data_IF_909555805042
#
_entry.id   IF_909555805042
#
_cell.length_a   1.000
_cell.length_b   1.000
_cell.length_c   1.000
_cell.angle_alpha   90.00
_cell.angle_beta   90.00
_cell.angle_gamma   90.00
#
_symmetry.space_group_name_H-M   'P 1'
#
loop_
_entity.id
_entity.type
_entity.pdbx_description
1 polymer ?
#
# COMPACT_ATOMS: atom_id res chain seq x y z
N UNK A 1 -9.32 -8.64 38.43
CA UNK A 1 -8.00 -8.22 38.63
C UNK A 1 -7.20 -8.49 37.10
N UNK A 2 -7.25 -7.52 36.34
CA UNK A 2 -7.16 -7.41 34.58
C UNK A 2 -5.46 -7.08 35.09
N UNK A 3 -4.78 -8.50 34.30
CA UNK A 3 -3.10 -7.83 34.15
C UNK A 3 -3.33 -7.50 32.68
N UNK A 4 -3.14 -6.24 32.33
CA UNK A 4 -2.69 -5.03 31.42
C UNK A 4 -1.32 -6.45 30.69
N UNK A 5 -1.31 -7.05 29.66
CA UNK A 5 -0.21 -7.41 28.99
C UNK A 5 1.28 -6.26 28.92
N UNK A 6 2.07 -6.18 29.81
CA UNK A 6 3.22 -6.00 29.67
C UNK A 6 3.44 -6.15 28.63
N UNK A 7 4.23 -5.68 27.70
CA UNK A 7 5.27 -5.88 26.26
C UNK A 7 6.67 -6.57 26.95
N UNK A 8 6.89 -7.62 27.19
CA UNK A 8 8.22 -8.19 27.19
C UNK A 8 8.99 -7.30 26.77
N UNK A 9 9.95 -6.79 27.15
CA UNK A 9 11.41 -5.47 26.32
C UNK A 9 11.31 -5.98 24.79
N UNK A 10 10.90 -5.31 24.14
CA UNK A 10 10.78 -5.21 22.72
C UNK A 10 11.75 -4.27 22.29
N UNK A 11 12.96 -4.93 21.62
CA UNK A 11 14.45 -4.36 21.24
C UNK A 11 13.77 -3.22 20.64
N UNK A 12 13.71 -2.20 21.05
CA UNK A 12 13.75 -0.99 20.34
C UNK A 12 14.29 -0.49 19.62
N UNK A 13 14.41 -0.13 18.20
CA UNK A 13 15.28 0.69 17.11
C UNK A 13 15.58 1.67 17.81
N UNK A 14 17.25 2.00 18.76
CA UNK A 14 17.37 3.04 18.82
C UNK A 14 17.16 4.49 17.96
N UNK A 15 16.56 5.82 18.66
CA UNK A 15 15.92 6.90 18.21
C UNK A 15 17.43 7.28 17.33
N UNK A 16 17.17 7.49 15.70
CA UNK A 16 18.23 8.41 14.69
C UNK A 16 18.89 6.83 14.07
N UNK A 17 18.39 5.53 14.29
CA UNK A 17 18.88 4.33 13.18
C UNK A 17 17.93 4.49 12.31
N UNK A 18 18.28 5.08 11.04
CA UNK A 18 17.81 4.94 9.68
C UNK A 18 17.71 3.13 8.89
N UNK A 19 16.64 2.68 9.12
CA UNK A 19 16.83 1.06 8.47
C UNK A 19 16.67 1.82 7.12
N UNK A 20 17.11 1.24 6.09
CA UNK A 20 16.55 1.25 4.64
C UNK A 20 16.78 0.24 4.03
N UNK A 21 15.23 0.09 2.65
CA UNK A 21 15.32 -1.21 2.02
C UNK A 21 15.12 -0.74 0.70
N UNK A 22 15.30 -1.11 -0.34
CA UNK A 22 15.42 -0.72 -1.61
C UNK A 22 13.86 -1.10 -1.98
N UNK A 23 13.24 -0.07 -2.86
CA UNK A 23 11.73 -0.57 -3.44
C UNK A 23 11.75 -0.31 -4.65
N UNK A 24 10.95 -1.14 -5.53
CA UNK A 24 10.98 -1.47 -6.74
C UNK A 24 9.87 -1.31 -7.48
N UNK A 25 8.69 0.14 -7.83
CA UNK A 25 7.91 0.13 -9.11
C UNK A 25 7.82 -1.18 -9.77
N UNK A 26 6.64 -1.95 -9.86
CA UNK A 26 6.09 -2.75 -10.74
C UNK A 26 4.82 -2.76 -11.60
N UNK A 27 5.08 -2.84 -12.89
CA UNK A 27 3.05 -2.63 -13.19
C UNK A 27 2.10 -2.93 -11.95
N UNK A 28 1.50 -1.53 -11.14
CA UNK A 28 0.19 -1.48 -10.43
C UNK A 28 0.88 -2.15 -8.91
N UNK A 29 2.32 -2.43 -8.48
CA UNK A 29 2.38 -2.37 -7.24
C UNK A 29 3.78 -2.45 -6.89
N UNK A 30 4.31 -1.78 -5.34
CA UNK A 30 5.28 -1.61 -5.26
C UNK A 30 6.02 -2.94 -4.22
N UNK A 31 7.60 -2.70 -5.03
CA UNK A 31 7.88 -4.38 -4.38
C UNK A 31 9.45 -3.67 -3.12
N UNK A 32 9.04 -4.34 -2.16
CA UNK A 32 10.67 -3.75 -1.27
C UNK A 32 11.69 -5.05 -1.06
N UNK A 33 12.74 -4.99 -1.24
CA UNK A 33 13.52 -5.93 -0.96
C UNK A 33 13.89 -6.07 0.48
N UNK A 34 13.64 -7.28 1.03
CA UNK A 34 14.07 -7.87 2.26
C UNK A 34 15.09 -9.21 2.27
N UNK A 35 15.92 -9.51 3.27
CA UNK A 35 16.71 -11.05 2.95
C UNK A 35 15.86 -11.25 4.42
N UNK A 36 15.35 -12.73 4.21
CA UNK A 36 14.74 -13.83 5.46
C UNK A 36 15.99 -14.90 5.65
N UNK A 37 15.94 -15.63 6.90
CA UNK A 37 16.65 -16.81 7.11
C UNK A 37 18.01 -16.52 7.62
N UNK A 38 18.48 -17.29 8.05
CA UNK A 38 20.19 -17.75 8.07
C UNK A 38 20.51 -18.98 7.61
N UNK A 39 21.32 -19.06 6.53
CA UNK A 39 21.89 -17.39 6.01
C UNK A 39 20.67 -16.72 5.60
N UNK A 40 20.85 -15.75 5.58
CA UNK A 40 19.55 -15.03 4.81
C UNK A 40 19.65 -14.94 3.03
N UNK A 41 18.61 -15.39 2.92
CA UNK A 41 18.10 -15.23 1.38
C UNK A 41 17.24 -13.86 0.81
N UNK A 42 18.05 -13.28 -0.01
CA UNK A 42 17.12 -11.84 -0.51
C UNK A 42 15.66 -12.23 -1.34
N UNK A 43 14.95 -11.64 -0.98
CA UNK A 43 13.22 -11.96 -1.67
C UNK A 43 12.75 -10.33 -1.53
N UNK A 44 11.70 -9.88 -2.81
CA UNK A 44 11.15 -9.38 -3.04
C UNK A 44 9.58 -9.22 -2.47
N UNK A 45 9.08 -8.35 -1.33
CA UNK A 45 7.62 -8.31 -1.20
C UNK A 45 6.96 -7.04 -1.50
N UNK A 46 5.72 -7.48 -1.79
CA UNK A 46 4.46 -6.23 -2.01
C UNK A 46 4.67 -5.50 -0.57
N UNK A 47 5.32 -4.02 -0.93
CA UNK A 47 5.35 -3.28 0.11
C UNK A 47 3.64 -2.43 0.15
N UNK A 48 2.71 -3.47 1.17
CA UNK A 48 1.57 -2.89 1.35
C UNK A 48 0.95 -2.22 2.84
N UNK A 49 0.54 -0.96 2.69
CA UNK A 49 0.09 -0.28 3.95
C UNK A 49 -0.98 -0.59 4.29
N UNK A 50 -2.24 -1.57 3.36
CA UNK A 50 -3.60 -1.81 3.76
C UNK A 50 -3.63 -3.22 4.55
N UNK A 51 -2.13 -3.65 4.14
CA UNK A 51 -1.89 -4.82 5.15
C UNK A 51 -1.31 -5.35 6.15
N UNK A 52 -1.83 -5.65 7.21
CA UNK A 52 -1.35 -5.88 8.96
C UNK A 52 -0.99 -7.30 9.39
N UNK A 53 -0.27 -8.25 8.32
CA UNK A 53 0.55 -9.35 8.52
C UNK A 53 1.49 -9.30 7.21
N UNK A 54 3.01 -10.07 7.76
CA UNK A 54 4.01 -10.43 6.50
C UNK A 54 3.59 -11.85 6.30
N UNK A 55 3.87 -12.40 5.15
CA UNK A 55 4.14 -13.70 4.37
C UNK A 55 4.62 -13.98 3.06
N UNK A 56 5.34 -15.14 3.33
CA UNK A 56 6.08 -15.33 1.93
C UNK A 56 5.53 -16.71 1.36
N UNK A 57 5.73 -16.97 -0.05
CA UNK A 57 5.51 -17.84 -0.93
C UNK A 57 6.31 -19.03 -0.24
N UNK A 58 6.41 -20.36 0.58
CA UNK A 58 6.80 -21.19 0.86
C UNK A 58 6.48 -22.57 -0.05
N UNK A 59 5.55 -22.60 -0.86
CA UNK A 59 5.17 -24.05 -1.39
C UNK A 59 5.49 -23.60 -2.72
N UNK A 60 6.00 -24.87 -3.24
CA UNK A 60 6.34 -24.86 -4.83
C UNK A 60 5.05 -24.36 -5.51
N UNK A 61 5.07 -23.07 -6.48
CA UNK A 61 4.13 -23.07 -7.16
C UNK A 61 4.52 -23.02 -8.92
N UNK A 62 3.20 -23.38 -9.97
CA UNK A 62 4.03 -23.29 -11.37
C UNK A 62 4.46 -22.37 -11.87
N UNK A 63 5.78 -21.62 -12.04
CA UNK A 63 6.67 -20.61 -13.03
C UNK A 63 6.49 -19.34 -12.02
N UNK A 64 6.96 -19.89 -10.07
CA UNK A 64 7.41 -19.11 -9.16
C UNK A 64 8.87 -19.59 -9.09
N UNK A 65 9.72 -18.42 -9.19
CA UNK A 65 10.81 -18.74 -9.59
C UNK A 65 11.25 -17.85 -7.82
N UNK A 66 10.33 -17.69 -7.25
CA UNK A 66 10.85 -15.98 -5.58
C UNK A 66 10.47 -17.43 -4.99
N UNK A 67 10.60 -18.64 -3.97
CA UNK A 67 10.22 -19.19 -3.57
C UNK A 67 10.93 -19.17 -1.92
N UNK A 68 10.63 -19.08 -0.90
CA UNK A 68 11.54 -19.20 0.30
C UNK A 68 11.60 -20.89 0.71
N UNK A 69 12.99 -21.44 1.07
CA UNK A 69 12.57 -22.86 1.66
C UNK A 69 13.09 -22.65 2.68
N UNK A 70 12.43 -23.44 3.68
CA UNK A 70 12.45 -22.73 5.40
C UNK A 70 13.46 -23.91 6.12
N UNK A 71 13.37 -25.10 5.60
CA UNK A 71 14.20 -26.42 5.64
C UNK A 71 15.82 -25.69 5.40
N UNK A 72 16.09 -24.92 4.94
CA UNK A 72 18.00 -24.13 4.65
C UNK A 72 17.61 -23.00 5.99
N UNK A 73 17.10 -22.57 6.38
CA UNK A 73 17.55 -21.48 7.28
C UNK A 73 17.38 -22.14 8.96
N UNK A 74 18.32 -21.85 9.76
CA UNK A 74 18.71 -22.27 10.75
C UNK A 74 17.60 -21.07 12.01
N UNK A 75 17.14 -20.41 11.48
CA UNK A 75 16.52 -19.37 12.35
C UNK A 75 14.57 -19.45 12.22
N UNK A 76 14.30 -20.61 11.55
CA UNK A 76 13.12 -20.93 11.06
C UNK A 76 12.81 -21.48 12.57
N UNK A 77 11.42 -20.80 12.76
CA UNK A 77 10.49 -21.66 13.97
C UNK A 77 9.38 -21.66 13.77
N UNK A 78 8.24 -22.76 13.84
CA UNK A 78 6.83 -22.87 13.31
C UNK A 78 6.47 -22.11 14.99
N UNK A 79 5.36 -21.65 14.95
CA UNK A 79 4.15 -20.98 15.92
C UNK A 79 3.68 -21.95 16.51
N UNK A 80 4.09 -22.66 17.78
CA UNK A 80 2.74 -23.75 18.14
C UNK A 80 1.41 -23.10 18.48
N UNK A 81 0.55 -23.93 18.85
CA UNK A 81 -1.29 -23.16 19.21
C UNK A 81 -1.40 -22.35 20.52
N UNK A 82 0.04 -22.87 21.51
CA UNK A 82 0.01 -22.65 22.58
C UNK A 82 0.73 -21.16 22.69
N UNK A 83 1.32 -20.38 21.72
CA UNK A 83 1.44 -19.03 21.39
C UNK A 83 0.11 -18.20 21.65
N UNK A 84 0.52 -16.85 22.37
CA UNK A 84 -0.24 -16.13 22.67
C UNK A 84 -1.27 -15.25 21.28
N UNK A 85 -0.14 -14.60 19.67
CA UNK A 85 -0.38 -14.35 19.17
C UNK A 85 -1.18 -15.54 18.56
N UNK A 86 -1.75 -16.65 18.45
CA UNK A 86 -2.41 -17.59 17.83
C UNK A 86 -3.98 -17.99 18.30
N UNK A 87 -3.94 -17.55 19.93
CA UNK A 87 -4.69 -17.48 20.63
C UNK A 87 -5.47 -15.78 20.29
N UNK A 88 -4.97 -15.16 19.40
CA UNK A 88 -5.15 -13.53 19.71
C UNK A 88 -6.56 -12.80 18.87
N UNK A 89 -7.60 -12.70 19.49
CA UNK A 89 -8.95 -12.43 19.00
C UNK A 89 -8.44 -11.27 17.91
N UNK A 90 -7.56 -10.20 17.67
CA UNK A 90 -6.83 -9.85 16.90
C UNK A 90 -6.42 -9.78 15.91
N UNK A 91 -6.26 -11.07 15.49
CA UNK A 91 -5.59 -11.93 14.76
C UNK A 91 -7.03 -12.91 14.26
N UNK A 92 -8.06 -12.60 13.90
CA UNK A 92 -9.20 -13.60 13.54
C UNK A 92 -9.11 -14.84 12.63
N UNK A 93 -8.34 -14.23 11.66
CA UNK A 93 -7.63 -14.66 10.44
C UNK A 93 -6.41 -16.47 10.46
N UNK A 94 -6.44 -16.33 12.20
CA UNK A 94 -5.04 -17.72 12.70
C UNK A 94 -6.23 -18.24 12.95
N UNK A 95 -5.74 -19.42 13.20
CA UNK A 95 -6.31 -21.24 13.91
C UNK A 95 -5.43 -21.71 13.72
N UNK A 96 -6.04 -23.12 15.07
CA UNK A 96 -5.60 -23.86 15.44
C UNK A 96 -6.39 -25.54 15.35
N UNK A 97 -7.75 -25.02 14.38
CA UNK A 97 -8.47 -25.78 14.60
C UNK A 97 -8.08 -27.00 13.15
N UNK A 98 -7.62 -27.89 13.46
CA UNK A 98 -7.18 -28.45 12.69
C UNK A 98 -6.35 -30.09 12.88
N UNK A 99 -6.38 -30.18 14.61
CA UNK A 99 -5.61 -31.29 15.23
C UNK A 99 -4.05 -31.21 14.68
N UNK A 100 -3.82 -30.32 14.28
CA UNK A 100 -2.01 -29.97 14.63
C UNK A 100 -1.70 -28.89 15.68
N UNK A 101 -0.43 -29.03 16.01
CA UNK A 101 0.26 -28.78 17.55
C UNK A 101 0.43 -27.03 17.09
N UNK A 102 0.46 -26.88 15.60
CA UNK A 102 1.18 -25.38 15.34
C UNK A 102 0.02 -24.83 14.32
N UNK A 103 0.11 -23.44 14.85
CA UNK A 103 -0.69 -22.58 14.18
C UNK A 103 -1.00 -21.89 13.01
N UNK A 104 -2.15 -21.87 11.99
CA UNK A 104 -1.92 -21.40 10.59
C UNK A 104 -2.84 -20.11 10.76
N UNK A 105 -2.60 -20.06 9.05
CA UNK A 105 -3.49 -18.51 8.98
C UNK A 105 -4.32 -19.00 7.53
N UNK A 106 -5.45 -18.02 7.07
CA UNK A 106 -5.89 -17.66 6.19
C UNK A 106 -6.38 -16.63 5.95
N UNK A 107 -5.88 -15.64 4.87
CA UNK A 107 -5.83 -14.19 4.58
C UNK A 107 -6.65 -14.27 3.26
N UNK A 108 -7.80 -13.47 3.32
CA UNK A 108 -8.35 -12.72 1.90
C UNK A 108 -8.02 -11.70 2.01
N UNK A 109 -7.51 -11.10 0.82
CA UNK A 109 -7.42 -9.96 -0.36
C UNK A 109 -8.39 -9.24 -0.51
N UNK A 110 -8.27 -7.87 -0.73
CA UNK A 110 -9.86 -7.20 -1.36
C UNK A 110 -10.24 -7.12 -3.17
N UNK A 111 -9.11 -8.20 -3.45
CA UNK A 111 -8.86 -8.12 -5.22
C UNK A 111 -9.23 -9.72 -5.02
N UNK A 112 -9.90 -10.13 -4.02
CA UNK A 112 -10.23 -11.62 -3.97
C UNK A 112 -9.69 -12.92 -3.70
N UNK A 113 -8.25 -12.88 -3.81
CA UNK A 113 -6.76 -13.30 -3.71
C UNK A 113 -6.94 -13.75 -2.53
N UNK A 114 -6.23 -14.71 -1.51
CA UNK A 114 -5.82 -15.24 -0.14
C UNK A 114 -4.62 -15.69 -0.43
N UNK A 115 -4.31 -15.98 0.67
CA UNK A 115 -2.81 -16.50 1.88
C UNK A 115 -3.13 -17.36 2.29
N UNK A 116 -2.67 -18.70 2.69
CA UNK A 116 -2.75 -19.59 3.33
C UNK A 116 -1.71 -20.34 3.69
N UNK A 117 -1.23 -20.65 5.00
CA UNK A 117 -0.48 -21.11 5.02
C UNK A 117 -0.02 -21.47 6.74
N UNK A 118 1.34 -21.91 7.04
CA UNK A 118 1.35 -21.99 8.73
C UNK A 118 2.23 -20.65 9.01
N UNK A 119 2.19 -20.49 10.06
CA UNK A 119 3.00 -19.11 10.85
C UNK A 119 3.76 -19.60 11.90
N UNK A 120 4.55 -19.06 11.29
CA UNK A 120 6.35 -19.35 12.05
C UNK A 120 6.97 -17.86 12.48
N UNK A 121 8.22 -17.85 12.96
CA UNK A 121 9.01 -16.62 13.42
C UNK A 121 10.36 -16.90 12.30
N UNK A 122 10.94 -15.83 12.01
CA UNK A 122 11.94 -15.87 11.23
C UNK A 122 13.20 -14.76 11.45
N UNK A 123 14.27 -14.71 11.17
CA UNK A 123 15.11 -13.23 10.86
C UNK A 123 14.78 -12.79 9.69
N UNK A 124 14.43 -11.32 9.67
CA UNK A 124 14.44 -10.47 8.66
C UNK A 124 15.52 -9.32 8.81
N UNK A 125 15.80 -9.37 6.96
CA UNK A 125 17.21 -8.69 7.12
C UNK A 125 16.76 -7.57 6.60
N UNK A 126 17.29 -5.88 6.48
CA UNK A 126 16.97 -4.52 5.28
C UNK A 126 18.33 -4.83 4.70
N UNK A 127 18.03 -4.05 3.51
CA UNK A 127 19.27 -3.88 2.74
C UNK A 127 20.27 -2.96 3.15
N UNK A 128 20.39 -2.54 4.47
CA UNK A 128 21.98 -2.15 5.19
C UNK A 128 22.23 -2.94 5.92
N UNK A 129 21.86 -4.31 5.50
CA UNK A 129 22.36 -5.18 6.80
C UNK A 129 21.52 -5.51 8.29
N UNK A 130 20.58 -4.40 8.92
CA UNK A 130 20.16 -4.44 9.77
C UNK A 130 18.80 -5.22 9.74
N UNK A 131 19.18 -6.56 10.91
CA UNK A 131 18.37 -7.76 11.07
C UNK A 131 17.30 -7.86 12.48
N UNK A 132 16.20 -8.46 12.26
CA UNK A 132 15.76 -8.64 13.40
C UNK A 132 15.42 -9.84 13.49
N UNK A 133 15.34 -10.84 14.67
CA UNK A 133 15.15 -11.95 14.92
C UNK A 133 13.33 -12.32 15.53
N UNK A 134 13.17 -13.30 14.91
CA UNK A 134 11.85 -13.84 16.02
C UNK A 134 10.64 -12.98 15.60
N UNK A 135 10.60 -12.69 14.14
CA UNK A 135 9.49 -11.72 13.75
C UNK A 135 8.62 -12.39 13.24
N UNK A 136 7.32 -13.02 13.57
CA UNK A 136 5.67 -13.81 13.01
C UNK A 136 5.93 -13.38 11.57
N UNK A 137 5.64 -14.22 10.90
CA UNK A 137 5.19 -14.31 9.02
C UNK A 137 4.20 -15.43 9.26
N UNK A 138 3.34 -15.44 8.00
CA UNK A 138 2.97 -16.91 7.26
C UNK A 138 3.60 -16.81 6.37
N UNK A 139 4.42 -18.02 6.35
CA UNK A 139 4.95 -19.15 5.11
C UNK A 139 4.07 -20.08 4.65
N UNK A 140 3.42 -19.89 3.64
CA UNK A 140 1.65 -20.37 2.60
C UNK A 140 2.38 -20.25 1.22
N UNK A 141 1.24 -20.58 0.75
CA UNK A 141 1.18 -20.43 -0.63
C UNK A 141 -0.16 -19.31 -0.57
N UNK A 142 -0.30 -18.48 -2.39
CA UNK A 142 -1.14 -17.63 -2.70
C UNK A 142 -2.30 -18.68 -3.36
N UNK A 143 -3.83 -17.51 -3.35
CA UNK A 143 -4.34 -18.19 -4.50
C UNK A 143 -5.14 -17.33 -4.93
N UNK A 144 -4.84 -17.10 -6.12
CA UNK A 144 -5.11 -15.90 -6.96
C UNK A 144 -7.14 -15.93 -7.27
N UNK A 145 -8.06 -15.59 -7.37
CA UNK A 145 -9.44 -15.30 -7.55
C UNK A 145 -9.79 -16.25 -8.57
N UNK A 146 -8.46 -16.77 -10.29
CA UNK A 146 -8.67 -17.15 -10.78
C UNK A 146 -8.34 -18.61 -10.44
N UNK A 147 -7.88 -19.08 -9.38
CA UNK A 147 -7.46 -20.07 -8.82
C UNK A 147 -5.91 -20.15 -9.19
N UNK A 148 -5.61 -19.31 -9.61
CA UNK A 148 -3.78 -19.80 -9.85
C UNK A 148 -3.08 -19.13 -8.49
N UNK A 149 -2.39 -19.91 -8.63
CA UNK A 149 -0.84 -19.67 -7.50
C UNK A 149 -0.03 -19.11 -7.54
N UNK A 150 0.12 -17.75 -8.72
CA UNK A 150 1.30 -17.26 -9.18
C UNK A 150 1.29 -16.25 -8.63
N UNK A 151 2.41 -14.93 -8.47
CA UNK A 151 1.81 -13.79 -8.01
C UNK A 151 1.81 -12.73 -9.39
N UNK A 152 1.08 -11.71 -8.50
CA UNK A 152 0.82 -10.68 -9.65
C UNK A 152 1.97 -10.09 -10.59
N UNK A 153 3.02 -10.18 -10.13
CA UNK A 153 4.50 -9.33 -10.51
C UNK A 153 5.80 -10.74 -10.99
N UNK A 154 4.89 -11.71 -10.75
CA UNK A 154 6.61 -13.00 -10.90
C UNK A 154 7.64 -12.69 -10.28
N UNK A 155 7.89 -11.64 -9.89
CA UNK A 155 9.05 -11.19 -8.90
C UNK A 155 8.61 -11.08 -7.49
N UNK A 156 6.85 -10.77 -7.01
CA UNK A 156 7.12 -11.02 -5.01
C UNK A 156 6.70 -12.59 -4.75
N UNK A 157 7.80 -12.35 -4.09
CA UNK A 157 7.79 -13.92 -2.70
C UNK A 157 6.47 -13.24 -1.80
N UNK A 158 6.15 -12.49 -1.85
CA UNK A 158 4.55 -12.26 -0.77
C UNK A 158 4.63 -10.65 -0.61
N UNK A 159 4.16 -10.20 0.88
CA UNK A 159 3.68 -9.08 1.19
C UNK A 159 4.28 -8.57 2.89
N UNK A 160 4.84 -7.76 2.58
CA UNK A 160 4.98 -6.95 4.36
C UNK A 160 4.08 -5.86 4.80
N UNK A 161 3.33 -6.66 5.40
CA UNK A 161 2.23 -5.43 5.56
C UNK A 161 2.86 -4.45 6.85
N UNK A 162 2.38 -3.33 6.76
CA UNK A 162 2.70 -1.99 7.64
C UNK A 162 1.57 -1.66 8.20
N UNK A 163 0.56 -2.09 7.79
CA UNK A 163 -0.72 -1.54 8.81
C UNK A 163 -0.79 -1.85 10.48
N UNK A 164 -1.89 -1.50 10.96
CA UNK A 164 -1.87 -1.33 12.29
C UNK A 164 -2.12 -2.53 13.09
N UNK A 165 -2.10 -3.89 12.53
CA UNK A 165 -2.26 -5.23 13.44
C UNK A 165 -1.06 -5.94 13.77
N UNK A 166 -1.33 -6.60 14.37
CA UNK A 166 -0.29 -7.52 15.67
C UNK A 166 0.95 -7.76 14.94
N UNK A 167 0.52 -8.70 13.51
CA UNK A 167 1.39 -8.95 12.98
C UNK A 167 2.04 -8.39 11.71
N UNK A 168 2.08 -6.93 11.98
CA UNK A 168 2.20 -6.32 10.56
C UNK A 168 3.62 -5.94 10.76
N UNK A 169 4.76 -5.10 10.08
CA UNK A 169 6.57 -5.03 10.68
C UNK A 169 6.38 -4.54 11.64
N UNK A 170 5.15 -2.82 11.29
CA UNK A 170 5.16 -1.83 12.13
C UNK A 170 5.16 -2.21 13.48
N UNK A 171 4.04 -3.12 14.03
CA UNK A 171 3.55 -3.42 15.22
C UNK A 171 4.86 -4.26 16.12
N UNK A 172 5.50 -5.53 15.05
CA UNK A 172 6.17 -6.39 15.62
C UNK A 172 7.59 -5.66 16.09
N UNK A 173 7.99 -4.29 15.30
CA UNK A 173 9.22 -3.63 15.53
C UNK A 173 9.10 -2.34 16.54
N UNK A 174 7.65 -2.44 16.95
CA UNK A 174 7.43 -1.17 17.40
C UNK A 174 7.90 0.12 17.02
N UNK A 175 7.47 0.16 15.82
CA UNK A 175 8.09 1.89 14.81
C UNK A 175 7.30 2.87 15.63
N UNK A 176 7.79 3.95 15.57
CA UNK A 176 7.04 5.30 16.25
C UNK A 176 7.03 5.58 14.69
N UNK A 177 7.34 5.91 13.96
CA UNK A 177 7.56 6.83 12.49
C UNK A 177 8.06 5.44 11.35
N UNK A 178 7.79 5.56 10.22
CA UNK A 178 8.17 5.06 8.77
C UNK A 178 7.64 5.99 7.74
N UNK A 179 8.42 5.95 6.74
CA UNK A 179 7.92 6.36 6.07
C UNK A 179 8.46 5.44 4.27
N UNK A 180 7.76 5.60 3.13
CA UNK A 180 8.67 5.70 1.59
C UNK A 180 8.41 6.21 0.93
N UNK A 181 9.07 5.98 -0.17
CA UNK A 181 9.34 7.65 -1.25
C UNK A 181 9.49 5.95 -2.23
N UNK A 182 8.37 6.50 -3.63
CA UNK A 182 8.39 5.56 -4.61
C UNK A 182 8.07 6.36 -6.11
N UNK A 183 9.66 5.84 -7.10
CA UNK A 183 9.30 6.49 -8.27
C UNK A 183 8.38 5.71 -9.34
N UNK A 184 8.18 6.83 -10.74
CA UNK A 184 7.68 6.09 -12.00
C UNK A 184 8.30 5.10 -11.72
N UNK A 185 7.95 4.61 -13.37
CA UNK A 185 8.48 2.92 -14.23
C UNK A 185 10.00 3.62 -14.42
N UNK A 186 10.06 4.89 -14.50
CA UNK A 186 11.23 5.11 -15.61
C UNK A 186 12.71 5.08 -14.64
N UNK A 187 12.75 5.19 -13.42
CA UNK A 187 13.73 5.59 -12.20
C UNK A 187 13.57 4.20 -11.26
N UNK A 188 14.02 3.29 -11.62
CA UNK A 188 14.03 2.36 -10.27
C UNK A 188 15.11 2.72 -9.28
N UNK A 189 16.23 3.45 -9.40
CA UNK A 189 17.24 4.28 -8.50
C UNK A 189 16.35 5.46 -7.43
N UNK A 190 16.80 5.43 -6.05
CA UNK A 190 16.31 6.10 -5.58
C UNK A 190 15.32 5.21 -4.30
N UNK A 191 14.10 4.59 -4.91
CA UNK A 191 12.94 4.35 -4.65
C UNK A 191 13.15 3.43 -2.82
N UNK A 192 13.04 3.82 -1.60
CA UNK A 192 13.08 3.46 -0.31
C UNK A 192 12.17 3.30 0.69
N UNK A 193 12.16 2.44 1.40
CA UNK A 193 11.27 2.31 2.69
C UNK A 193 12.60 2.55 3.82
N UNK A 194 12.05 3.34 4.38
CA UNK A 194 12.96 4.09 5.66
C UNK A 194 12.08 3.55 6.75
N UNK A 195 12.85 3.41 7.86
CA UNK A 195 12.03 3.12 9.21
C UNK A 195 13.07 4.66 10.23
N UNK A 196 12.03 5.11 11.03
CA UNK A 196 12.47 6.50 11.80
C UNK A 196 12.26 8.02 10.92
N UNK A 197 12.61 8.77 11.58
CA UNK A 197 12.44 9.98 10.58
C UNK A 197 13.48 9.93 9.47
N UNK A 198 12.83 10.51 8.44
CA UNK A 198 13.50 10.73 7.05
C UNK A 198 14.95 11.84 7.43
N UNK A 199 16.22 11.18 7.22
CA UNK A 199 17.23 12.27 7.05
C UNK A 199 17.17 13.25 6.19
N UNK A 200 17.50 14.39 6.00
CA UNK A 200 17.57 15.32 5.41
C UNK A 200 16.32 15.81 4.78
N UNK A 201 14.90 16.04 5.31
CA UNK A 201 14.58 16.47 5.32
C UNK A 201 13.81 18.20 5.53
N UNK A 202 14.43 19.12 4.37
CA UNK A 202 14.96 20.38 4.28
C UNK A 202 13.45 21.16 3.70
N UNK A 203 12.85 21.99 4.96
CA UNK A 203 11.93 22.81 4.62
C UNK A 203 11.20 23.47 3.77
N UNK A 204 12.20 23.35 2.64
CA UNK A 204 11.34 23.72 1.41
C UNK A 204 10.46 23.67 0.46
N UNK A 205 10.20 22.68 0.89
CA UNK A 205 9.04 22.10 -0.26
C UNK A 205 7.16 21.73 0.97
N UNK A 206 6.27 22.03 0.20
CA UNK A 206 5.35 22.20 0.97
C UNK A 206 4.66 20.88 0.87
N UNK A 207 4.51 20.63 2.76
CA UNK A 207 4.32 19.25 2.87
C UNK A 207 2.96 19.31 3.26
N UNK A 208 2.15 18.28 2.86
CA UNK A 208 0.49 18.33 3.29
C UNK A 208 0.45 17.08 4.33
N UNK A 209 -0.08 17.47 5.95
CA UNK A 209 -0.07 16.88 6.93
C UNK A 209 -1.19 16.78 7.32
N UNK A 210 -2.26 15.38 7.61
CA UNK A 210 -3.28 15.08 7.79
C UNK A 210 -3.70 14.16 9.06
N UNK A 211 -4.42 14.32 10.15
CA UNK A 211 -4.27 13.12 10.94
C UNK A 211 -5.10 11.82 11.02
N UNK A 212 -4.50 10.98 10.86
CA UNK A 212 -4.49 9.53 11.07
C UNK A 212 -6.25 9.42 11.91
N UNK A 213 -7.71 9.01 11.21
CA UNK A 213 -8.39 8.71 12.03
C UNK A 213 -8.31 7.67 13.32
N UNK A 214 -8.45 7.95 15.03
CA UNK A 214 -8.55 6.99 15.42
C UNK A 214 -9.58 6.27 15.49
N UNK A 215 -9.44 4.51 15.38
CA UNK A 215 -9.79 3.72 15.01
C UNK A 215 -9.79 2.70 15.34
N UNK A 216 -10.31 1.40 15.44
CA UNK A 216 -9.87 -0.07 15.86
C UNK A 216 -9.54 -0.80 14.51
N UNK A 217 -9.56 -0.35 13.42
CA UNK A 217 -9.22 -0.79 12.18
C UNK A 217 -7.83 -1.01 12.18
N UNK A 218 -7.50 -2.21 11.47
CA UNK A 218 -5.73 -2.53 11.28
C UNK A 218 -5.29 -1.27 9.84
N UNK A 219 -6.30 -0.61 9.48
CA UNK A 219 -5.90 0.45 8.05
C UNK A 219 -5.58 1.98 8.75
N UNK A 220 -4.67 2.24 8.00
CA UNK A 220 -4.47 3.73 8.18
C UNK A 220 -5.60 4.47 7.04
N UNK A 221 -7.01 5.08 8.07
CA UNK A 221 -7.77 5.97 7.38
C UNK A 221 -7.46 7.47 7.63
N UNK A 222 -7.82 8.39 7.03
CA UNK A 222 -7.85 9.85 7.03
C UNK A 222 -9.16 10.37 6.47
N UNK A 223 -9.41 11.48 6.47
CA UNK A 223 -10.49 12.16 6.08
C UNK A 223 -10.19 12.94 4.71
N UNK A 224 -10.38 12.79 3.60
CA UNK A 224 -10.79 14.12 2.58
C UNK A 224 -12.42 14.50 2.75
N UNK A 225 -12.20 15.62 2.46
CA UNK A 225 -13.23 16.65 2.80
C UNK A 225 -13.76 17.16 1.59
N UNK A 226 -13.05 16.66 0.49
CA UNK A 226 -13.56 17.65 -0.90
C UNK A 226 -12.65 16.99 -2.21
N UNK A 227 -12.92 17.24 -2.96
CA UNK A 227 -11.65 17.68 -4.48
C UNK A 227 -11.84 18.50 -5.95
N UNK A 228 -10.96 19.18 -5.76
CA UNK A 228 -10.71 20.54 -6.68
C UNK A 228 -10.29 19.64 -7.90
N UNK A 229 -10.98 19.90 -9.40
CA UNK A 229 -10.24 19.82 -10.97
C UNK A 229 -10.82 21.38 -11.73
N UNK A 230 -9.54 21.81 -11.33
CA UNK A 230 -9.27 23.31 -11.97
C UNK A 230 -9.92 24.05 -11.09
N UNK A 231 -10.98 24.53 -11.35
CA UNK A 231 -11.76 25.62 -10.19
C UNK A 231 -12.64 25.21 -9.94
N UNK A 232 -13.40 23.95 -10.34
CA UNK A 232 -14.64 23.11 -9.99
C UNK A 232 -14.29 22.33 -8.58
N UNK A 233 -15.15 22.90 -7.61
CA UNK A 233 -14.78 22.49 -5.93
C UNK A 233 -15.89 21.36 -6.18
N UNK A 234 -15.67 19.85 -6.49
CA UNK A 234 -16.87 18.88 -5.98
C UNK A 234 -16.84 18.36 -4.40
N UNK A 235 -17.89 18.50 -4.02
CA UNK A 235 -18.28 18.23 -3.05
C UNK A 235 -18.48 18.85 -1.78
N UNK A 236 -18.55 20.77 -2.27
CA UNK A 236 -17.84 21.73 -1.60
C UNK A 236 -18.98 21.85 -0.80
N UNK A 237 -18.75 21.92 0.82
CA UNK A 237 -19.62 21.69 2.06
C UNK A 237 -20.57 21.05 2.21
N UNK A 238 -20.00 19.33 1.34
CA UNK A 238 -20.58 18.31 1.48
C UNK A 238 -19.72 17.11 2.44
N UNK A 239 -18.52 18.11 2.95
CA UNK A 239 -18.03 16.89 4.07
C UNK A 239 -18.61 15.33 4.33
N UNK A 240 -19.60 15.51 4.61
CA UNK A 240 -20.47 14.03 5.22
C UNK A 240 -20.19 13.18 4.46
N UNK A 241 -20.29 13.40 3.25
CA UNK A 241 -19.88 12.45 1.92
C UNK A 241 -18.52 12.02 2.23
N UNK A 242 -17.80 12.01 3.03
CA UNK A 242 -16.22 11.16 3.14
C UNK A 242 -16.34 10.73 4.56
N UNK A 243 -16.86 11.13 5.33
CA UNK A 243 -16.40 10.87 7.06
C UNK A 243 -17.05 9.17 6.91
N UNK A 244 -16.40 9.08 7.77
CA UNK A 244 -15.93 7.53 8.22
C UNK A 244 -17.53 7.82 9.09
N UNK A 245 -18.73 6.13 8.59
CA UNK A 245 -19.50 5.75 9.10
C UNK A 245 -19.03 5.05 10.39
N UNK A 246 -19.94 4.86 11.35
CA UNK A 246 -19.89 3.57 12.47
C UNK A 246 -20.07 2.43 12.20
N UNK A 247 -20.95 1.81 10.78
CA UNK A 247 -20.30 0.48 10.40
C UNK A 247 -19.05 0.36 9.22
N UNK A 248 -18.23 1.03 9.60
CA UNK A 248 -16.73 1.65 8.99
C UNK A 248 -16.65 1.32 7.48
N UNK A 249 -17.92 2.30 6.87
CA UNK A 249 -18.15 2.60 5.91
C UNK A 249 -17.83 3.71 5.33
N UNK A 250 -17.24 4.63 3.87
CA UNK A 250 -16.51 5.73 3.95
C UNK A 250 -15.47 5.69 4.39
N UNK A 251 -14.87 7.03 4.78
CA UNK A 251 -13.72 7.38 4.99
C UNK A 251 -12.37 6.91 4.28
N UNK A 252 -11.60 7.42 4.02
CA UNK A 252 -10.54 7.04 2.80
C UNK A 252 -8.78 6.35 3.58
N UNK A 253 -8.80 4.77 2.83
CA UNK A 253 -7.66 4.02 3.48
C UNK A 253 -6.50 4.37 2.70
N UNK A 254 -5.28 4.69 3.08
CA UNK A 254 -4.05 4.61 2.59
C UNK A 254 -3.41 3.82 2.32
N UNK A 255 -3.28 3.46 1.21
CA UNK A 255 -2.74 1.76 0.68
C UNK A 255 -1.51 1.75 -0.49
N UNK A 256 -1.05 1.02 -0.28
CA UNK A 256 0.00 0.97 -1.20
C UNK A 256 -0.13 -0.05 -1.91
N UNK A 257 -0.89 -1.33 -1.60
CA UNK A 257 -0.86 -2.56 -2.21
C UNK A 257 -1.94 -2.18 -3.25
N UNK A 258 -2.72 -1.60 -3.56
CA UNK A 258 -3.64 -0.65 -4.38
C UNK A 258 -3.17 0.16 -5.09
N UNK A 259 -3.23 -0.47 -7.14
CA UNK A 259 -2.36 0.40 -7.94
C UNK A 259 -2.73 1.80 -8.14
N UNK A 260 -4.12 1.85 -7.72
CA UNK A 260 -4.91 3.26 -8.61
C UNK A 260 -5.73 3.57 -7.26
N UNK A 261 -5.92 4.45 -7.25
CA UNK A 261 -6.95 5.52 -6.13
C UNK A 261 -8.27 4.82 -6.55
N UNK A 262 -9.08 4.11 -5.18
CA UNK A 262 -10.81 4.07 -5.21
C UNK A 262 -11.66 4.92 -4.85
N UNK A 263 -12.35 5.15 -5.48
CA UNK A 263 -13.37 6.47 -4.22
C UNK A 263 -14.74 5.66 -4.70
N UNK A 264 -15.58 5.79 -4.09
CA UNK A 264 -17.15 5.68 -3.44
C UNK A 264 -17.70 6.15 -4.75
N UNK A 265 -18.63 5.17 -5.34
CA UNK A 265 -19.43 5.25 -6.46
C UNK A 265 -20.24 6.97 -7.01
N UNK A 266 -20.18 7.44 -6.05
CA UNK A 266 -20.55 8.62 -5.73
C UNK A 266 -19.91 9.79 -6.05
N UNK A 267 -18.58 10.21 -5.16
CA UNK A 267 -17.40 10.56 -5.35
C UNK A 267 -16.86 10.74 -7.12
N UNK A 268 -16.53 9.13 -6.96
CA UNK A 268 -16.15 8.58 -8.71
C UNK A 268 -16.71 9.77 -9.87
N UNK A 269 -18.26 9.25 -10.03
CA UNK A 269 -19.26 9.63 -10.86
C UNK A 269 -18.62 11.35 -10.82
N UNK A 270 -18.74 12.21 -10.31
CA UNK A 270 -18.68 13.47 -10.20
C UNK A 270 -17.23 13.51 -10.67
N UNK A 271 -16.26 13.28 -10.11
CA UNK A 271 -14.80 13.48 -10.46
C UNK A 271 -15.00 13.31 -12.40
N UNK A 272 -15.43 12.18 -12.44
CA UNK A 272 -15.24 11.35 -13.99
C UNK A 272 -16.19 12.48 -14.91
N UNK A 273 -17.11 13.17 -14.53
CA UNK A 273 -18.09 13.72 -15.22
C UNK A 273 -17.37 14.94 -15.57
N UNK A 274 -16.36 15.54 -14.51
CA UNK A 274 -16.26 17.28 -13.89
C UNK A 274 -14.56 17.29 -15.52
N UNK A 275 -13.91 15.58 -15.23
CA UNK A 275 -13.14 15.53 -16.00
C UNK A 275 -13.33 15.88 -17.74
N UNK A 276 -14.28 14.91 -17.79
CA UNK A 276 -15.02 15.08 -19.23
C UNK A 276 -15.29 16.44 -19.81
N UNK A 277 -15.80 16.90 -19.04
CA UNK A 277 -16.60 18.40 -19.19
C UNK A 277 -15.73 19.46 -19.93
N UNK A 278 -14.19 19.27 -18.43
CA UNK A 278 -12.97 20.28 -18.44
C UNK A 278 -12.16 19.47 -20.04
N UNK A 279 -12.02 18.49 -20.46
CA UNK A 279 -11.11 17.58 -21.29
C UNK A 279 -12.13 17.77 -22.62
N UNK A 280 -13.30 17.83 -22.78
CA UNK A 280 -13.50 17.78 -23.98
C UNK A 280 -13.69 19.63 -24.87
N UNK A 281 -13.89 20.78 -23.80
CA UNK A 281 -13.41 21.75 -24.20
C UNK A 281 -11.87 22.29 -24.46
N UNK A 282 -11.11 21.66 -24.36
CA UNK A 282 -9.64 21.14 -24.74
C UNK A 282 -9.71 20.96 -25.41
N UNK A 283 -10.12 19.96 -26.62
CA UNK A 283 -10.34 19.49 -27.86
C UNK A 283 -10.07 18.00 -27.56
N UNK A 284 -10.15 17.34 -26.20
CA UNK A 284 -9.91 16.13 -26.16
C UNK A 284 -11.20 15.11 -26.57
N UNK A 285 -11.28 13.92 -27.13
CA UNK A 285 -11.83 13.29 -27.29
C UNK A 285 -12.48 11.95 -26.30
N UNK A 286 -13.39 11.43 -25.41
CA UNK A 286 -13.00 10.20 -24.92
C UNK A 286 -13.00 9.00 -25.73
N UNK A 287 -12.40 8.28 -25.17
CA UNK A 287 -11.84 6.84 -25.93
C UNK A 287 -12.01 5.71 -25.23
N UNK A 288 -12.34 4.42 -26.09
CA UNK A 288 -12.52 3.56 -25.10
C UNK A 288 -11.46 2.87 -23.89
N UNK A 289 -12.19 2.18 -22.64
CA UNK A 289 -11.17 2.12 -21.73
C UNK A 289 -10.15 1.06 -22.51
N UNK A 290 -8.56 1.18 -21.45
CA UNK A 290 -7.77 0.79 -22.02
C UNK A 290 -7.09 0.30 -20.67
N UNK A 291 -6.12 -0.39 -20.57
CA UNK A 291 -4.91 -1.16 -19.59
C UNK A 291 -6.16 -0.93 -18.37
N UNK A 292 -7.43 -1.25 -18.49
CA UNK A 292 -8.12 -1.56 -16.67
C UNK A 292 -8.80 -0.27 -16.15
N UNK A 293 -8.39 0.70 -16.80
CA UNK A 293 -8.80 1.88 -16.55
C UNK A 293 -10.43 2.34 -17.52
N UNK A 294 -11.24 2.80 -16.66
CA UNK A 294 -12.78 3.02 -17.81
C UNK A 294 -12.82 4.55 -18.06
N UNK A 295 -11.99 5.41 -17.67
CA UNK A 295 -12.06 6.42 -18.46
C UNK A 295 -10.84 7.19 -19.33
N UNK A 296 -10.65 7.04 -20.82
CA UNK A 296 -9.44 7.63 -21.29
C UNK A 296 -10.10 8.64 -22.06
N UNK A 297 -9.04 9.44 -22.95
CA UNK A 297 -8.91 10.59 -23.78
C UNK A 297 -8.01 9.81 -25.13
N UNK A 298 -8.58 10.24 -26.20
CA UNK A 298 -7.60 9.79 -27.09
C UNK A 298 -6.58 11.67 -27.60
N UNK A 299 -5.27 11.20 -27.06
CA UNK A 299 -3.92 12.14 -27.48
C UNK A 299 -3.93 12.84 -28.78
N UNK A 300 -3.54 14.03 -28.87
CA UNK A 300 -3.69 14.44 -30.09
C UNK A 300 -2.07 14.03 -30.36
N UNK A 301 -1.71 13.64 -32.13
CA UNK A 301 -0.51 13.76 -32.64
C UNK A 301 0.30 12.99 -31.95
N UNK A 302 -0.08 11.55 -31.99
CA UNK A 302 0.80 10.45 -31.11
C UNK A 302 1.23 10.97 -29.71
N UNK A 303 0.85 11.56 -29.27
CA UNK A 303 1.40 11.88 -27.49
C UNK A 303 2.41 12.63 -27.31
N UNK A 304 2.48 13.36 -28.49
CA UNK A 304 3.71 14.20 -28.30
C UNK A 304 3.29 15.87 -28.22
N UNK A 305 1.96 15.79 -27.81
CA UNK A 305 1.02 17.50 -27.40
C UNK A 305 1.46 17.72 -26.16
N UNK A 306 1.66 18.90 -25.59
CA UNK A 306 1.40 19.43 -24.32
C UNK A 306 -0.19 19.83 -24.37
N UNK A 307 -0.85 18.49 -23.43
CA UNK A 307 -2.43 18.49 -23.39
C UNK A 307 -2.44 19.33 -21.62
N UNK A 308 -2.86 19.87 -21.49
CA UNK A 308 -2.70 20.83 -20.42
C UNK A 308 -3.95 20.11 -19.34
N UNK A 309 -3.70 18.92 -19.20
CA UNK A 309 -4.38 18.89 -18.15
C UNK A 309 -5.23 19.40 -16.91
N UNK A 310 -6.15 19.16 -16.19
CA UNK A 310 -6.74 20.06 -15.03
C UNK A 310 -6.06 20.02 -13.71
N UNK A 311 -5.70 20.91 -12.83
CA UNK A 311 -4.90 20.60 -11.59
C UNK A 311 -6.15 19.87 -10.99
N UNK A 312 -5.85 18.41 -10.04
CA UNK A 312 -6.25 18.12 -9.41
C UNK A 312 -5.75 18.06 -8.10
N UNK A 313 -6.46 18.63 -6.91
CA UNK A 313 -6.65 19.30 -5.75
C UNK A 313 -7.54 18.01 -4.67
N UNK A 314 -6.60 16.91 -3.87
CA UNK A 314 -7.27 16.17 -2.61
C UNK A 314 -7.25 17.23 -1.44
N UNK A 315 -8.64 17.55 -0.89
CA UNK A 315 -8.63 18.14 0.16
C UNK A 315 -8.90 17.54 1.47
N UNK A 316 -7.50 17.33 2.25
CA UNK A 316 -7.61 16.26 3.02
C UNK A 316 -7.97 17.31 4.77
N UNK A 317 -7.97 16.54 5.82
CA UNK A 317 -8.32 17.53 7.10
C UNK A 317 -6.87 17.87 7.42
N UNK A 318 -6.67 19.17 7.68
CA UNK A 318 -5.48 19.59 7.67
C UNK A 318 -4.86 20.33 6.81
N UNK A 319 -4.68 19.68 5.37
CA UNK A 319 -4.31 20.20 4.36
C UNK A 319 -4.51 19.76 3.22
N UNK A 320 -3.86 20.57 1.72
CA UNK A 320 -4.56 20.35 0.36
C UNK A 320 -3.13 19.68 -0.26
N UNK A 321 -3.46 18.39 -0.91
CA UNK A 321 -2.41 17.55 -1.83
C UNK A 321 -3.06 17.84 -3.26
N UNK A 322 -2.18 18.39 -3.65
CA UNK A 322 -1.74 18.88 -5.36
C UNK A 322 -1.44 17.30 -6.03
N UNK A 323 -2.50 16.40 -6.96
CA UNK A 323 -1.86 15.77 -7.45
C UNK A 323 -0.92 15.57 -8.62
N UNK A 324 -0.03 15.27 -9.08
CA UNK A 324 0.53 15.68 -10.24
C UNK A 324 0.16 14.74 -11.17
N UNK A 325 0.14 15.45 -12.35
CA UNK A 325 -0.73 14.89 -14.00
C UNK A 325 -0.41 13.36 -13.79
N UNK A 326 0.95 13.72 -13.78
CA UNK A 326 1.41 12.09 -14.10
C UNK A 326 0.93 10.78 -13.31
N UNK A 327 0.48 11.43 -12.21
CA UNK A 327 -0.18 10.78 -11.12
C UNK A 327 -1.46 10.05 -10.88
N UNK A 328 -2.41 10.75 -11.86
CA UNK A 328 -3.54 10.49 -12.18
C UNK A 328 -4.11 10.44 -13.76
N UNK A 329 -3.21 10.71 -14.18
CA UNK A 329 -3.53 10.73 -15.77
C UNK A 329 -2.63 9.32 -16.15
N UNK A 330 -2.40 8.24 -16.61
CA UNK A 330 -1.92 6.86 -17.17
C UNK A 330 -1.87 7.49 -18.64
N UNK A 331 -0.76 7.27 -19.30
CA UNK A 331 -0.53 7.53 -21.23
C UNK A 331 -0.53 6.13 -21.10
N UNK A 332 -1.16 5.25 -22.29
CA UNK A 332 -0.92 3.78 -22.80
C UNK A 332 -1.46 4.18 -24.42
N UNK A 333 -0.70 3.15 -24.68
CA UNK A 333 -0.38 3.15 -26.36
C UNK A 333 -1.07 2.12 -26.64
N UNK A 334 -2.41 2.25 -27.42
CA UNK A 334 -3.32 1.00 -27.67
C UNK A 334 -3.31 1.28 -29.57
N UNK A 335 -2.97 -0.10 -29.97
CA UNK A 335 -3.36 0.00 -31.90
C UNK A 335 -2.56 1.22 -32.64
N UNK A 336 -1.59 2.28 -31.95
CA UNK A 336 -0.86 3.38 -32.56
C UNK A 336 -1.54 4.85 -32.06
N UNK A 337 -2.17 4.20 -31.21
CA UNK A 337 -2.76 5.65 -30.76
C UNK A 337 -2.22 5.67 -28.88
N UNK A 338 -1.73 6.72 -28.95
CA UNK A 338 -1.64 7.26 -27.38
C UNK A 338 -3.08 7.79 -26.59
N UNK A 339 -3.22 7.45 -25.38
CA UNK A 339 -4.75 7.63 -24.89
C UNK A 339 -4.28 7.71 -23.50
N UNK A 340 -4.50 8.96 -22.79
CA UNK A 340 -4.45 9.31 -21.77
C UNK A 340 -5.39 8.72 -20.69
N UNK A 341 -5.56 7.84 -19.90
CA UNK A 341 -6.51 7.24 -19.20
C UNK A 341 -6.61 7.68 -17.41
N UNK A 342 -7.49 8.03 -16.81
CA UNK A 342 -7.88 8.34 -15.08
C UNK A 342 -7.60 7.08 -14.39
N UNK A 343 -5.98 7.51 -13.91
CA UNK A 343 -5.60 6.55 -13.34
C UNK A 343 -6.44 6.48 -11.58
N UNK A 344 -7.71 6.36 -11.39
CA UNK A 344 -8.87 6.54 -10.46
C UNK A 344 -10.06 5.04 -10.91
N UNK A 345 -10.42 4.55 -10.01
CA UNK A 345 -11.45 3.60 -10.45
C UNK A 345 -12.71 3.92 -9.02
N UNK A 346 -13.61 3.50 -9.59
CA UNK A 346 -14.82 3.37 -8.25
C UNK A 346 -14.69 2.13 -7.80
N UNK A 347 -15.26 2.09 -6.21
CA UNK A 347 -15.59 1.26 -5.46
C UNK A 347 -16.36 0.04 -5.76
N UNK A 348 -17.18 0.60 -6.79
CA UNK A 348 -18.74 -0.23 -7.40
C UNK A 348 -18.41 -1.63 -7.72
N UNK A 349 -18.33 -2.75 -7.51
CA UNK A 349 -18.67 -4.29 -7.43
C UNK A 349 -17.31 -4.83 -7.01
N UNK A 350 -16.70 -4.08 -5.73
CA UNK A 350 -15.60 -5.02 -5.40
C UNK A 350 -15.89 -5.38 -4.08
N UNK A 351 -17.12 -4.83 -3.24
CA UNK A 351 -17.33 -5.12 -2.28
C UNK A 351 -16.90 -4.18 -1.31
N UNK A 352 -15.95 -3.34 -1.72
CA UNK A 352 -15.83 -2.14 -0.56
C UNK A 352 -16.32 -1.05 -0.24
N UNK A 353 -16.41 -0.58 0.84
CA UNK A 353 -17.63 0.62 1.10
C UNK A 353 -16.81 1.72 1.33
N UNK A 354 -15.56 1.47 1.50
CA UNK A 354 -14.55 2.63 1.77
C UNK A 354 -13.80 3.03 0.86
N UNK A 355 -13.16 4.65 0.16
CA UNK A 355 -12.70 4.77 -0.56
C UNK A 355 -11.02 4.50 -0.47
N UNK A 356 -9.63 4.15 -1.18
CA UNK A 356 -8.21 3.97 -1.09
C UNK A 356 -7.85 4.98 -1.91
N UNK A 357 -6.69 5.74 -1.12
CA UNK A 357 -5.72 6.54 -2.19
C UNK A 357 -4.42 5.38 -2.43
N UNK A 358 -4.41 5.43 -3.83
CA UNK A 358 -3.61 4.03 -4.13
C UNK A 358 -2.15 4.63 -4.62
N UNK A 359 -1.38 3.42 -4.48
CA UNK A 359 0.24 3.71 -5.08
C UNK A 359 0.57 4.46 -6.10
N UNK A 360 -0.58 4.78 -7.27
CA UNK A 360 -0.18 5.87 -8.43
C UNK A 360 -0.41 7.46 -8.25
N UNK A 361 -1.16 7.50 -7.02
CA UNK A 361 -1.15 9.14 -6.30
C UNK A 361 -0.39 9.41 -5.32
N UNK A 362 0.31 8.22 -4.59
CA UNK A 362 1.55 8.53 -3.83
C UNK A 362 3.20 8.33 -4.61
N UNK A 363 3.00 8.12 -5.74
CA UNK A 363 4.48 8.27 -6.44
C UNK A 363 5.12 10.14 -6.61
N UNK A 364 6.46 9.98 -6.34
CA UNK A 364 7.07 10.43 -6.12
C UNK A 364 6.75 11.60 -4.82
N UNK A 365 6.13 11.34 -3.39
CA UNK A 365 6.01 11.64 -2.82
C UNK A 365 6.84 10.88 -1.42
N UNK A 366 7.29 11.62 -0.45
CA UNK A 366 7.85 10.67 0.23
C UNK A 366 6.40 11.10 1.86
N UNK A 367 6.25 9.69 1.81
CA UNK A 367 4.76 9.40 2.55
C UNK A 367 5.24 9.10 3.80
N UNK A 368 5.02 9.83 4.75
CA UNK A 368 5.50 9.34 6.18
C UNK A 368 4.41 9.39 7.04
N UNK A 369 4.48 7.99 7.92
CA UNK A 369 3.21 7.81 9.05
C UNK A 369 4.19 8.21 10.42
N UNK A 370 4.03 9.04 11.12
CA UNK A 370 3.86 9.28 12.50
C UNK A 370 2.95 8.84 12.97
N UNK A 371 3.34 7.67 13.97
CA UNK A 371 2.40 6.74 15.02
C UNK A 371 2.53 7.34 16.07
N UNK A 372 2.99 8.54 16.67
CA UNK A 372 3.16 9.11 18.23
C UNK A 372 2.26 10.30 17.95
N UNK A 373 2.37 10.95 16.67
CA UNK A 373 1.87 12.21 16.63
C UNK A 373 0.46 11.79 15.91
N UNK A 374 0.57 10.49 15.48
CA UNK A 374 -0.79 9.89 15.16
C UNK A 374 -1.20 10.84 13.57
N UNK A 375 -0.19 11.44 12.74
CA UNK A 375 -0.20 11.71 11.15
C UNK A 375 0.08 11.10 10.25
N UNK A 376 -0.15 11.50 9.01
CA UNK A 376 -0.03 11.39 7.97
C UNK A 376 0.79 12.46 6.84
N UNK A 377 1.75 12.49 6.28
CA UNK A 377 2.41 13.53 5.71
C UNK A 377 2.94 12.76 4.02
N UNK A 378 2.32 14.11 3.44
CA UNK A 378 3.02 13.64 2.10
C UNK A 378 3.74 14.56 2.09
N UNK A 379 5.22 14.97 1.23
CA UNK A 379 5.94 15.61 0.84
C UNK A 379 6.49 15.48 -0.49
N UNK A 380 5.86 16.04 -1.56
CA UNK A 380 6.51 16.21 -3.25
C UNK A 380 8.24 15.77 -3.08
N UNK A 381 8.98 15.03 -3.49
CA UNK A 381 9.96 14.54 -3.75
C UNK A 381 10.48 14.11 -4.98
N UNK A 382 11.64 14.26 -5.36
CA UNK A 382 12.37 13.22 -6.15
C UNK A 382 12.79 11.70 -5.75
N UNK A 383 12.04 11.06 -5.89
CA UNK A 383 12.40 9.48 -4.70
C UNK A 383 13.49 8.89 -5.53
N UNK A 384 14.09 9.65 -7.13
CA UNK A 384 15.37 9.23 -7.74
C UNK A 384 16.74 9.77 -7.09
N UNK A 385 16.27 10.59 -6.45
CA UNK A 385 17.72 11.31 -5.91
C UNK A 385 18.00 11.35 -4.46
N UNK A 386 16.95 10.25 -4.01
CA UNK A 386 16.64 10.41 -2.17
C UNK A 386 17.67 9.70 -1.90
#
# INVERSE_FOLDING_TARGET
MNRELRPSAKRRLAAGIEVRSRVVPIDGEVLIELSIGSPPVPLKYVLDVGSDMMWTQCSPTSGSSAIYSHDTSSSFSPVPCSDNICQSKDAAFLSCNGGGSYCRYNRGYGDGSSSQGLMAKEKFTFGNGASFKNVYFGCGQLFNKDGSTKPPADQASGIVGLGRGPLSLVSQLNLETFWYCTTGRESASGSALGVGSPAGVTAAAAITTTPLLDTLSAWYLVLLKGITVGKTALFAGQESEFELNLDGSRGMVIDSGTSFTRLIPTVYTALRSELIAQLLVVGLQVAPAAAGLDLCFLLPGGGNTNVAFPQLTFHFDGGDLVIPTENYMQVVTVENSNLACLAMLSTEGTGLSTAIFGNSQQKNMNVTFDLVANNLSFKPTQCDQS
#
